data_IF_159600949469
#
_entry.id   IF_159600949469
#
_cell.length_a   1.000
_cell.length_b   1.000
_cell.length_c   1.000
_cell.angle_alpha   90.00
_cell.angle_beta   90.00
_cell.angle_gamma   90.00
#
_symmetry.space_group_name_H-M   'P 1'
#
loop_
_entity.id
_entity.type
_entity.pdbx_description
1 polymer ?
#
# COMPACT_ATOMS: atom_id res chain seq x y z
N UNK A 1 15.01 -10.98 5.43
CA UNK A 1 16.14 -11.93 3.99
C UNK A 1 17.51 -11.87 4.62
N UNK A 2 18.15 -11.31 5.36
CA UNK A 2 19.95 -11.15 5.58
C UNK A 2 20.16 -13.01 6.17
N UNK A 3 19.16 -12.94 7.07
CA UNK A 3 19.21 -14.64 7.65
C UNK A 3 19.54 -15.61 6.50
N UNK A 4 18.49 -15.50 5.48
CA UNK A 4 18.65 -16.92 4.46
C UNK A 4 19.85 -16.71 3.55
N UNK A 5 20.55 -15.63 3.76
CA UNK A 5 21.90 -15.51 2.97
C UNK A 5 23.64 -16.73 3.99
N UNK A 6 23.01 -16.92 5.10
CA UNK A 6 23.53 -17.97 6.42
C UNK A 6 23.07 -19.22 6.39
N UNK A 7 21.74 -19.10 5.87
CA UNK A 7 20.78 -20.66 6.22
C UNK A 7 20.10 -20.64 5.09
N UNK A 8 20.27 -21.21 3.54
CA UNK A 8 19.12 -21.41 2.79
C UNK A 8 18.13 -22.51 3.09
N UNK A 9 18.39 -23.42 4.16
CA UNK A 9 17.63 -24.03 4.53
C UNK A 9 15.67 -23.43 5.34
N UNK A 10 16.21 -22.20 5.81
CA UNK A 10 15.39 -21.31 6.11
C UNK A 10 13.92 -21.35 5.61
N UNK A 11 12.48 -22.00 6.43
CA UNK A 11 11.28 -21.80 5.82
C UNK A 11 10.99 -20.07 5.47
N UNK A 12 10.60 -19.79 4.61
CA UNK A 12 10.07 -18.39 4.44
C UNK A 12 9.13 -17.61 4.92
N UNK A 13 7.85 -18.51 5.16
CA UNK A 13 6.84 -18.30 6.34
C UNK A 13 7.10 -17.96 7.72
N UNK A 14 7.92 -19.20 8.40
CA UNK A 14 8.30 -18.83 9.61
C UNK A 14 8.97 -17.54 9.64
N UNK A 15 10.15 -17.32 8.97
CA UNK A 15 10.82 -16.24 8.94
C UNK A 15 10.05 -14.80 8.99
N UNK A 16 8.93 -14.70 8.04
CA UNK A 16 7.88 -13.92 7.84
C UNK A 16 7.27 -13.13 8.83
N UNK A 17 6.42 -14.61 9.88
CA UNK A 17 5.57 -14.39 10.81
C UNK A 17 6.76 -13.60 12.32
N UNK A 18 8.16 -14.50 12.35
CA UNK A 18 8.74 -13.78 13.03
C UNK A 18 9.50 -12.64 12.53
N UNK A 19 9.65 -11.91 11.66
CA UNK A 19 10.15 -10.91 11.44
C UNK A 19 8.98 -9.85 11.48
N UNK A 20 7.20 -10.29 11.53
CA UNK A 20 6.28 -8.67 11.22
C UNK A 20 5.97 -9.07 13.10
N UNK A 21 6.02 -9.95 14.14
CA UNK A 21 5.62 -10.32 15.14
C UNK A 21 6.75 -9.15 15.88
N UNK A 22 8.21 -9.48 15.93
CA UNK A 22 9.10 -8.74 16.68
C UNK A 22 9.09 -7.10 16.07
N UNK A 23 8.76 -6.85 14.27
CA UNK A 23 8.65 -5.44 14.03
C UNK A 23 7.59 -4.37 14.31
N UNK A 24 6.25 -5.23 14.31
CA UNK A 24 4.88 -4.78 14.88
C UNK A 24 4.19 -5.16 16.35
N UNK A 25 4.51 -6.30 17.06
CA UNK A 25 4.38 -6.61 18.23
C UNK A 25 3.10 -7.73 17.81
N UNK A 26 1.98 -7.52 19.11
CA UNK A 26 1.06 -8.53 19.29
C UNK A 26 0.20 -8.51 17.35
N UNK A 27 -0.21 -7.71 16.79
CA UNK A 27 -0.41 -7.26 15.96
C UNK A 27 -0.08 -7.74 14.30
N UNK A 28 1.20 -8.24 14.69
CA UNK A 28 2.20 -8.34 13.51
C UNK A 28 1.90 -9.43 12.30
N UNK A 29 0.80 -10.44 12.67
CA UNK A 29 0.70 -11.20 11.59
C UNK A 29 -0.78 -10.88 11.06
N UNK A 30 -1.53 -9.89 11.48
CA UNK A 30 -2.56 -9.15 11.09
C UNK A 30 -1.68 -7.94 9.31
N UNK A 31 -0.50 -7.40 9.91
CA UNK A 31 0.37 -7.16 8.96
C UNK A 31 1.09 -7.45 8.18
N UNK A 32 1.42 -8.58 8.81
CA UNK A 32 1.78 -9.56 7.41
C UNK A 32 0.61 -10.24 6.22
N UNK A 33 -0.64 -10.46 7.17
CA UNK A 33 -1.62 -10.47 6.16
C UNK A 33 -1.92 -9.90 5.29
N UNK A 34 -2.15 -8.15 5.79
CA UNK A 34 -2.29 -7.16 4.89
C UNK A 34 -1.46 -6.78 3.54
N UNK A 35 -0.22 -6.95 3.98
CA UNK A 35 0.74 -6.91 2.76
C UNK A 35 1.00 -7.93 1.80
N UNK A 36 0.68 -9.07 2.44
CA UNK A 36 0.72 -10.43 1.41
C UNK A 36 -0.67 -9.96 0.28
N UNK A 37 -1.50 -9.79 1.24
CA UNK A 37 -3.19 -9.33 -0.08
C UNK A 37 -2.81 -8.20 -0.78
N UNK A 38 -2.26 -7.24 -0.37
CA UNK A 38 -2.03 -5.88 -0.71
C UNK A 38 -1.11 -6.29 -2.20
N UNK A 39 -0.12 -6.87 -1.80
CA UNK A 39 0.88 -7.58 -3.05
C UNK A 39 0.45 -8.12 -4.17
N UNK A 40 -0.70 -8.84 -3.79
CA UNK A 40 -1.26 -10.02 -4.30
C UNK A 40 -2.41 -8.67 -5.50
N UNK A 41 -3.34 -7.50 -5.02
CA UNK A 41 -3.96 -6.85 -5.38
C UNK A 41 -3.15 -5.77 -6.23
N UNK A 42 -2.13 -5.81 -6.25
CA UNK A 42 -1.10 -5.00 -6.59
C UNK A 42 -0.38 -5.41 -8.57
N UNK A 43 -0.60 -7.05 -8.66
CA UNK A 43 -0.73 -7.53 -9.56
C UNK A 43 0.77 -6.81 -10.48
N UNK A 44 1.70 -8.15 -9.91
CA UNK A 44 3.16 -7.84 -9.78
C UNK A 44 3.38 -7.82 -11.47
N UNK A 45 2.79 -9.46 -12.12
CA UNK A 45 2.97 -8.94 -13.32
C UNK A 45 2.56 -7.82 -13.97
N UNK A 46 1.44 -7.28 -13.99
CA UNK A 46 0.88 -6.14 -14.43
C UNK A 46 1.87 -5.01 -14.88
N UNK A 47 2.15 -4.58 -13.42
CA UNK A 47 3.32 -3.73 -12.58
C UNK A 47 4.60 -3.51 -13.56
N UNK A 48 5.46 -4.93 -14.05
CA UNK A 48 6.26 -5.71 -14.32
C UNK A 48 6.20 -5.69 -16.15
N UNK A 49 5.04 -4.57 -16.65
CA UNK A 49 4.23 -4.65 -18.20
C UNK A 49 4.30 -6.15 -18.39
N UNK A 50 4.45 -7.33 -17.67
CA UNK A 50 4.01 -8.93 -18.67
C UNK A 50 2.34 -8.91 -18.80
N UNK A 51 1.60 -7.42 -18.71
CA UNK A 51 0.32 -7.67 -19.72
C UNK A 51 0.20 -6.47 -20.07
N UNK A 52 -0.91 -6.23 -20.73
CA UNK A 52 -1.59 -4.63 -21.91
C UNK A 52 -1.56 -3.99 -20.57
N UNK A 53 -1.31 -2.51 -20.97
CA UNK A 53 -1.15 -1.33 -20.25
C UNK A 53 -2.47 -0.99 -19.87
N UNK A 54 -3.56 -1.27 -20.73
CA UNK A 54 -4.90 -1.74 -20.87
C UNK A 54 -5.83 -2.07 -20.72
N UNK A 55 -6.18 -2.99 -19.14
CA UNK A 55 -7.25 -4.56 -18.57
C UNK A 55 -7.83 -4.05 -17.86
N UNK A 56 -8.96 -4.27 -18.30
CA UNK A 56 -10.27 -4.03 -17.32
C UNK A 56 -10.27 -5.08 -16.06
N UNK A 57 -9.87 -6.15 -16.32
CA UNK A 57 -9.44 -6.92 -14.56
C UNK A 57 -8.85 -6.25 -13.95
N UNK A 58 -7.90 -5.18 -14.51
CA UNK A 58 -6.92 -4.62 -13.68
C UNK A 58 -7.14 -3.67 -12.57
N UNK A 59 -8.15 -2.86 -13.93
CA UNK A 59 -8.34 -1.37 -13.80
C UNK A 59 -9.32 -2.47 -12.06
N UNK A 60 -10.74 -2.81 -12.41
CA UNK A 60 -11.56 -3.44 -11.23
C UNK A 60 -11.01 -3.78 -9.96
N UNK A 61 -9.70 -4.52 -10.00
CA UNK A 61 -8.63 -4.94 -8.76
C UNK A 61 -8.59 -3.63 -8.36
N UNK A 62 -7.32 -2.58 -9.21
CA UNK A 62 -7.13 -1.70 -7.98
C UNK A 62 -8.22 -0.80 -7.70
N UNK A 63 -9.70 -0.59 -8.09
CA UNK A 63 -10.62 0.13 -7.91
C UNK A 63 -10.95 -0.39 -6.09
N UNK A 64 -10.81 -2.02 -6.05
CA UNK A 64 -10.88 -2.03 -4.20
C UNK A 64 -9.91 -2.03 -3.32
N UNK A 65 -8.28 -1.62 -4.19
CA UNK A 65 -7.59 -1.86 -3.16
C UNK A 65 -7.51 -0.20 -1.88
N UNK A 66 -8.29 0.90 -2.05
CA UNK A 66 -8.75 1.95 -1.00
C UNK A 66 -9.58 1.41 -0.26
N UNK A 67 -10.62 0.35 -0.49
CA UNK A 67 -11.55 0.05 0.32
C UNK A 67 -10.90 -1.02 1.30
N UNK A 68 -10.02 -1.79 0.74
CA UNK A 68 -9.03 -2.93 1.09
C UNK A 68 -8.03 -2.20 2.62
N UNK A 69 -7.87 -1.46 2.07
CA UNK A 69 -6.34 -0.51 2.88
C UNK A 69 -7.19 0.09 4.07
N UNK A 70 -8.35 0.89 3.67
CA UNK A 70 -9.56 1.54 4.74
C UNK A 70 -9.82 0.70 6.20
N UNK A 71 -10.50 -0.88 5.39
CA UNK A 71 -10.73 -1.47 6.54
C UNK A 71 -9.67 -2.19 7.53
N UNK A 72 -8.30 -2.16 7.12
CA UNK A 72 -7.04 -2.00 7.91
C UNK A 72 -6.67 -1.09 8.50
N UNK A 73 -7.27 0.46 8.36
CA UNK A 73 -6.80 1.90 9.15
C UNK A 73 -6.88 1.86 10.43
N UNK A 74 -8.15 0.52 10.51
CA UNK A 74 -8.21 0.86 12.25
C UNK A 74 -7.51 -0.22 13.16
N UNK A 75 -6.80 -0.92 12.76
CA UNK A 75 -5.24 -2.11 12.92
C UNK A 75 -4.31 -0.96 12.95
N UNK A 76 -3.81 -0.12 11.99
CA UNK A 76 -2.82 0.96 11.82
C UNK A 76 -2.68 1.93 13.18
N UNK A 77 -3.89 2.33 13.28
CA UNK A 77 -4.47 3.63 14.06
C UNK A 77 -4.48 3.26 15.92
N UNK A 78 -4.65 1.62 16.04
CA UNK A 78 -4.71 1.03 17.03
C UNK A 78 -3.18 0.52 18.06
N UNK A 79 -2.56 0.49 17.13
CA UNK A 79 -1.09 0.13 17.09
C UNK A 79 -0.42 1.48 17.28
N UNK A 80 -0.58 2.52 16.57
CA UNK A 80 0.21 3.68 16.01
C UNK A 80 1.17 4.24 17.47
N UNK A 81 -0.10 4.20 18.84
CA UNK A 81 0.71 4.25 19.68
C UNK A 81 0.88 3.36 20.89
N UNK A 82 1.29 2.43 20.39
CA UNK A 82 2.31 1.49 21.09
C UNK A 82 2.92 1.67 21.94
N UNK A 83 3.53 1.13 23.59
CA UNK A 83 4.28 1.33 24.72
C UNK A 83 5.68 1.11 23.73
N UNK A 84 5.84 -0.04 23.14
CA UNK A 84 7.04 -0.33 22.45
C UNK A 84 7.17 0.82 21.04
N UNK A 85 8.56 1.74 21.52
CA UNK A 85 8.64 2.73 20.31
C UNK A 85 9.13 2.11 18.68
N UNK A 86 9.83 1.15 18.93
CA UNK A 86 9.48 -0.02 17.63
C UNK A 86 8.78 -0.28 17.22
N UNK A 87 7.63 -0.82 17.45
CA UNK A 87 6.53 -1.21 17.59
C UNK A 87 5.67 0.16 16.49
N UNK A 88 5.41 1.05 17.84
CA UNK A 88 5.10 2.60 17.45
C UNK A 88 5.75 2.59 16.34
N UNK A 89 6.62 3.42 15.84
CA UNK A 89 7.42 3.31 14.30
C UNK A 89 7.23 2.59 13.62
N UNK A 90 6.95 0.95 13.29
CA UNK A 90 6.88 0.29 12.28
C UNK A 90 5.46 0.53 11.88
N UNK A 91 3.99 0.74 12.42
CA UNK A 91 2.82 1.42 12.20
C UNK A 91 2.65 2.37 11.63
N UNK A 92 3.47 3.47 12.59
CA UNK A 92 3.97 4.90 11.69
C UNK A 92 3.64 5.01 10.21
N UNK A 93 5.09 3.83 10.19
CA UNK A 93 5.24 3.73 8.97
C UNK A 93 4.53 2.94 7.70
N UNK A 94 3.46 1.82 8.44
CA UNK A 94 2.58 1.33 7.77
C UNK A 94 1.48 2.40 7.35
N UNK A 95 0.82 3.48 8.02
CA UNK A 95 -0.13 4.67 8.00
C UNK A 95 0.50 5.25 6.37
N UNK A 96 1.94 5.83 6.83
CA UNK A 96 2.38 6.17 5.12
C UNK A 96 2.28 5.67 3.95
N UNK A 97 2.59 4.09 4.05
CA UNK A 97 2.61 3.37 2.97
C UNK A 97 1.28 3.56 2.71
N UNK A 98 0.35 2.84 3.50
CA UNK A 98 -1.79 2.81 3.25
C UNK A 98 -1.81 3.99 2.50
N UNK A 99 -1.41 5.21 2.60
CA UNK A 99 -1.85 6.38 2.16
C UNK A 99 -1.07 6.18 0.55
N UNK A 100 0.26 6.28 0.44
CA UNK A 100 1.09 6.00 -0.95
C UNK A 100 0.40 4.74 -1.59
N UNK A 101 -0.20 3.17 -0.90
CA UNK A 101 -0.83 2.28 -1.55
C UNK A 101 -2.30 3.00 -2.42
N UNK A 102 -3.04 4.32 -1.90
CA UNK A 102 -4.20 4.60 -2.21
C UNK A 102 -3.77 5.39 -3.49
N UNK A 103 -2.66 6.27 -3.30
CA UNK A 103 -2.65 7.47 -4.83
C UNK A 103 -2.57 6.04 -5.44
N UNK A 104 -1.02 5.20 -5.26
CA UNK A 104 -0.72 4.08 -6.41
C UNK A 104 -2.52 3.54 -7.21
N UNK A 105 -3.04 2.87 -6.45
CA UNK A 105 -3.95 2.17 -6.78
C UNK A 105 -4.59 2.85 -7.76
N UNK A 106 -4.80 4.26 -7.68
CA UNK A 106 -6.30 5.25 -8.03
C UNK A 106 -5.19 5.37 -9.74
N UNK A 107 -3.94 5.65 -9.58
CA UNK A 107 -3.58 6.30 -11.04
C UNK A 107 -3.17 4.99 -11.87
N UNK A 108 -2.88 3.61 -11.11
CA UNK A 108 -3.17 2.23 -11.85
C UNK A 108 -4.41 1.81 -12.34
N UNK A 109 -5.74 2.27 -11.71
CA UNK A 109 -6.72 1.97 -12.04
C UNK A 109 -7.25 3.05 -13.86
N UNK A 110 -6.77 4.13 -13.59
CA UNK A 110 -7.28 5.24 -14.53
C UNK A 110 -5.96 4.79 -15.59
N UNK A 111 -5.14 3.97 -14.97
CA UNK A 111 -4.32 3.58 -16.84
C UNK A 111 -5.08 2.59 -17.29
N UNK A 112 -5.23 1.59 -16.07
CA UNK A 112 -5.68 0.25 -16.84
C UNK A 112 -7.13 0.35 -17.80
N UNK A 113 -7.58 1.30 -16.87
CA UNK A 113 -8.99 1.67 -17.23
C UNK A 113 -8.88 1.94 -18.63
N UNK A 114 -8.04 3.12 -19.23
CA UNK A 114 -7.86 3.44 -20.46
C UNK A 114 -8.62 5.05 -20.69
N UNK A 115 -9.33 5.08 -19.45
CA UNK A 115 -10.03 6.52 -19.61
C UNK A 115 -8.90 7.49 -19.23
N UNK A 116 -8.59 8.60 -19.98
CA UNK A 116 -8.21 9.74 -19.41
C UNK A 116 -9.15 10.33 -18.99
N UNK A 117 -9.68 10.43 -17.90
CA UNK A 117 -10.61 11.13 -17.20
C UNK A 117 -10.11 11.98 -16.32
N UNK A 118 -10.27 13.66 -16.58
CA UNK A 118 -9.91 14.53 -15.84
C UNK A 118 -10.21 14.09 -14.57
N UNK A 119 -9.97 14.21 -13.50
CA UNK A 119 -9.91 13.87 -11.77
C UNK A 119 -10.99 14.24 -11.86
N UNK A 120 -12.49 13.71 -11.38
CA UNK A 120 -13.45 14.05 -10.48
C UNK A 120 -12.96 13.40 -8.78
N UNK A 121 -12.94 14.09 -8.13
CA UNK A 121 -12.26 13.38 -6.89
C UNK A 121 -13.16 12.93 -5.72
N UNK A 122 -13.55 11.52 -5.68
CA UNK A 122 -14.44 11.32 -5.03
C UNK A 122 -14.37 10.80 -3.32
N UNK A 123 -15.83 11.18 -2.92
CA UNK A 123 -15.42 11.17 -1.19
C UNK A 123 -14.60 11.90 -0.34
N UNK A 124 -15.46 12.78 0.33
CA UNK A 124 -15.07 14.20 1.30
C UNK A 124 -14.06 13.49 2.38
N UNK A 125 -13.22 12.85 2.12
CA UNK A 125 -12.01 12.35 3.25
C UNK A 125 -10.82 12.66 2.21
N UNK A 126 -10.64 12.79 1.59
CA UNK A 126 -9.37 13.72 0.67
C UNK A 126 -8.96 15.03 1.06
N UNK A 127 -9.86 15.39 1.29
CA UNK A 127 -9.49 17.44 1.51
C UNK A 127 -8.38 17.65 2.19
N UNK A 128 -8.01 17.13 2.90
CA UNK A 128 -7.14 17.28 4.10
C UNK A 128 -5.62 16.72 3.51
N UNK A 129 -5.62 15.72 2.59
CA UNK A 129 -4.44 15.35 2.20
C UNK A 129 -4.18 16.17 0.64
N UNK A 130 -5.35 16.14 0.05
CA UNK A 130 -5.01 17.14 -0.97
C UNK A 130 -4.46 18.79 -0.87
N UNK A 131 -5.12 18.83 0.34
CA UNK A 131 -4.51 21.01 0.66
C UNK A 131 -2.98 20.64 1.06
N UNK A 132 -2.72 19.21 1.97
CA UNK A 132 -1.23 19.78 2.81
C UNK A 132 -0.20 18.92 1.46
N UNK A 133 -0.63 18.27 0.14
CA UNK A 133 0.31 17.62 -0.50
C UNK A 133 0.61 18.24 -1.65
N UNK A 134 -0.05 19.74 -1.96
CA UNK A 134 -0.46 20.74 -2.61
C UNK A 134 0.97 21.44 -2.46
N UNK A 135 1.18 21.99 -0.70
CA UNK A 135 2.37 22.54 -0.80
C UNK A 135 4.10 21.59 -0.60
N UNK A 136 3.82 20.43 -0.92
CA UNK A 136 5.02 19.47 -0.29
C UNK A 136 5.29 18.57 -1.65
N UNK A 137 4.19 18.56 -2.39
CA UNK A 137 4.52 17.72 -3.91
C UNK A 137 4.32 18.08 -5.37
N UNK A 138 3.49 19.57 -4.97
CA UNK A 138 2.73 19.92 -6.59
C UNK A 138 4.04 20.06 -7.70
N UNK A 139 5.74 19.98 -7.45
CA UNK A 139 6.63 19.62 -8.28
C UNK A 139 6.67 18.33 -8.89
N UNK A 140 6.02 17.30 -8.27
CA UNK A 140 5.91 16.22 -8.96
C UNK A 140 4.61 15.63 -9.74
N UNK A 141 3.70 16.37 -9.18
CA UNK A 141 2.24 16.76 -10.07
C UNK A 141 1.72 17.10 -11.53
N UNK A 142 3.19 17.66 -11.74
CA UNK A 142 3.33 18.73 -13.01
C UNK A 142 3.31 17.41 -14.04
N UNK A 143 4.22 16.32 -13.36
CA UNK A 143 4.42 15.06 -14.84
C UNK A 143 3.36 14.17 -15.41
N UNK A 144 2.16 14.45 -14.08
CA UNK A 144 1.27 13.27 -14.48
C UNK A 144 0.31 13.83 -15.67
N UNK A 145 0.53 15.19 -16.38
CA UNK A 145 -0.46 15.52 -17.38
C UNK A 145 0.11 15.59 -18.56
N UNK A 146 0.33 13.96 -18.96
CA UNK A 146 0.64 14.10 -20.38
C UNK A 146 -0.02 12.84 -21.08
#
# INVERSE_FOLDING_TARGET
MGRTLWNDKLDFDELAKKYFSCAFGQDGEKCLEYMARLSELFDPPYLRGKRELIDKNAAERFSGICEYVDDFRKVIEANAGSDDPCHAASWKYLKYHSDICCLMAVALEAMASGKRKKHKPCGSWWKPIYASTRTRYSKYLMFLNL
#
